data_IF_844318119126
#
_entry.id   IF_844318119126
#
_cell.length_a   1.000
_cell.length_b   1.000
_cell.length_c   1.000
_cell.angle_alpha   90.00
_cell.angle_beta   90.00
_cell.angle_gamma   90.00
#
_symmetry.space_group_name_H-M   'P 1'
#
loop_
_entity.id
_entity.type
_entity.pdbx_description
1 polymer ?
#
# COMPACT_ATOMS: atom_id res chain seq x y z
N UNK A 1 -12.96 11.63 -32.67
CA UNK A 1 -12.63 11.34 -32.54
C UNK A 1 -11.27 10.32 -31.90
N UNK A 2 -11.02 8.97 -33.12
CA UNK A 2 -9.53 8.83 -33.37
C UNK A 2 -8.67 9.80 -33.77
N UNK A 3 -9.17 10.54 -34.69
CA UNK A 3 -7.94 11.70 -34.88
C UNK A 3 -7.58 12.47 -33.90
N UNK A 4 -8.44 13.05 -33.08
CA UNK A 4 -8.22 13.37 -31.90
C UNK A 4 -7.41 13.31 -30.73
N UNK A 5 -7.50 11.81 -30.14
CA UNK A 5 -6.78 11.20 -29.64
C UNK A 5 -5.61 10.78 -30.08
N UNK A 6 -5.29 10.70 -31.53
CA UNK A 6 -4.09 11.06 -31.79
C UNK A 6 -2.93 11.85 -31.84
N UNK A 7 -4.02 12.93 -32.36
CA UNK A 7 -3.04 14.87 -31.52
C UNK A 7 -2.66 14.67 -29.92
N UNK A 8 -3.80 14.56 -29.26
CA UNK A 8 -3.32 14.55 -28.08
C UNK A 8 -2.04 13.52 -27.68
N UNK A 9 -2.20 12.32 -28.34
CA UNK A 9 -0.58 11.61 -27.99
C UNK A 9 0.59 12.20 -28.75
N UNK A 10 0.28 13.23 -30.04
CA UNK A 10 1.38 13.63 -30.70
C UNK A 10 1.87 14.64 -29.72
N UNK A 11 0.97 15.25 -29.13
CA UNK A 11 1.63 16.54 -28.14
C UNK A 11 1.70 15.76 -26.58
N UNK A 12 2.03 14.77 -26.65
CA UNK A 12 2.05 14.14 -24.89
C UNK A 12 0.92 14.15 -24.03
N UNK A 13 -0.23 14.91 -24.03
CA UNK A 13 -1.18 14.87 -23.47
C UNK A 13 -1.89 13.33 -22.65
N UNK A 14 -2.00 12.81 -23.82
CA UNK A 14 -2.52 11.27 -23.76
C UNK A 14 -1.38 10.09 -24.16
N UNK A 15 -1.29 9.53 -23.09
CA UNK A 15 -0.40 8.14 -22.90
C UNK A 15 -1.17 6.82 -23.14
N UNK A 16 -1.60 6.20 -24.15
CA UNK A 16 -2.92 5.26 -23.81
C UNK A 16 -1.78 4.22 -24.86
N UNK A 17 -1.65 2.71 -24.42
CA UNK A 17 -1.08 2.02 -24.65
C UNK A 17 -2.01 1.28 -25.51
N UNK A 18 -3.54 1.03 -25.56
CA UNK A 18 -4.28 0.49 -26.30
C UNK A 18 -4.37 1.35 -27.81
N UNK A 19 -4.03 2.50 -27.70
CA UNK A 19 -4.04 3.51 -28.66
C UNK A 19 -2.50 3.72 -29.51
N UNK A 20 -1.59 3.17 -29.14
CA UNK A 20 -0.76 2.71 -29.47
C UNK A 20 -0.32 1.92 -30.51
N UNK A 21 -1.47 0.56 -29.47
CA UNK A 21 -0.92 -1.00 -30.21
C UNK A 21 -2.12 -0.68 -31.78
N UNK A 22 -3.28 0.05 -31.32
CA UNK A 22 -3.72 0.71 -32.59
C UNK A 22 -3.09 0.99 -33.63
N UNK A 23 -2.22 1.99 -33.07
CA UNK A 23 -1.49 3.16 -34.43
C UNK A 23 -0.66 1.88 -34.90
N UNK A 24 -0.07 1.06 -34.59
CA UNK A 24 0.82 0.23 -35.23
C UNK A 24 0.96 -0.92 -35.97
N UNK A 25 -1.22 -0.98 -36.08
CA UNK A 25 -1.74 -2.29 -36.83
C UNK A 25 -2.23 -1.49 -38.42
N UNK A 26 -2.85 0.08 -38.06
CA UNK A 26 -3.73 0.42 -38.69
C UNK A 26 -3.09 1.75 -39.62
N UNK A 27 -3.04 0.90 -41.01
CA UNK A 27 -1.90 2.00 -41.71
C UNK A 27 -2.71 3.83 -42.30
N UNK A 28 -3.98 3.93 -42.01
CA UNK A 28 -4.56 4.53 -41.94
C UNK A 28 -4.41 6.09 -40.52
N UNK A 29 -4.58 4.98 -39.80
CA UNK A 29 -4.05 6.11 -38.60
C UNK A 29 -2.49 6.39 -38.48
N UNK A 30 -1.43 5.30 -38.99
CA UNK A 30 -0.09 5.57 -39.61
C UNK A 30 0.04 6.78 -40.43
N UNK A 31 -0.70 6.63 -41.90
CA UNK A 31 -0.67 8.37 -42.60
C UNK A 31 -1.09 9.38 -41.83
N UNK A 32 -2.29 9.47 -41.30
CA UNK A 32 -2.29 10.43 -40.57
C UNK A 32 -1.16 10.87 -39.48
N UNK A 33 -0.79 10.21 -38.70
CA UNK A 33 0.21 10.08 -38.18
C UNK A 33 2.04 11.57 -38.49
N UNK A 34 2.26 10.47 -39.52
CA UNK A 34 2.89 10.99 -40.76
C UNK A 34 3.06 12.46 -41.44
N UNK A 35 1.75 12.85 -41.37
CA UNK A 35 0.65 14.41 -42.19
C UNK A 35 1.20 14.95 -40.74
N UNK A 36 0.68 14.58 -39.31
CA UNK A 36 1.08 15.72 -38.44
C UNK A 36 2.47 16.22 -38.30
N UNK A 37 2.99 15.22 -37.79
CA UNK A 37 4.99 15.57 -38.08
C UNK A 37 4.98 16.06 -39.33
N UNK A 38 4.54 15.97 -40.35
CA UNK A 38 5.09 16.61 -41.23
C UNK A 38 4.67 18.44 -41.10
N UNK A 39 3.26 18.56 -40.92
CA UNK A 39 2.71 19.70 -40.75
C UNK A 39 3.68 20.42 -39.39
N UNK A 40 3.77 20.00 -38.90
CA UNK A 40 4.38 20.08 -37.28
C UNK A 40 5.67 20.67 -37.96
N UNK A 41 6.55 19.94 -38.61
CA UNK A 41 8.04 19.97 -38.77
C UNK A 41 7.87 21.29 -39.71
N UNK A 42 7.16 21.63 -40.53
CA UNK A 42 6.89 22.65 -41.79
C UNK A 42 6.91 23.69 -41.07
N UNK A 43 5.56 23.81 -39.96
CA UNK A 43 5.28 24.62 -39.14
C UNK A 43 6.52 25.62 -38.48
N UNK A 44 7.42 24.58 -37.89
CA UNK A 44 8.96 24.89 -37.50
C UNK A 44 9.57 25.54 -37.79
N UNK A 45 9.70 24.99 -39.39
CA UNK A 45 10.78 25.27 -40.05
C UNK A 45 12.54 24.26 -39.95
N UNK A 46 11.83 23.38 -39.84
CA UNK A 46 12.48 21.61 -39.39
C UNK A 46 12.41 21.05 -40.83
N UNK A 47 12.28 21.85 -41.74
CA UNK A 47 12.24 20.79 -43.41
C UNK A 47 13.32 21.21 -43.94
N UNK A 48 14.46 20.04 -44.38
CA UNK A 48 15.25 20.33 -45.52
C UNK A 48 14.63 21.10 -46.49
N UNK A 49 15.70 21.48 -47.41
CA UNK A 49 15.09 22.01 -48.45
C UNK A 49 14.90 20.83 -49.84
N UNK A 50 14.99 19.91 -49.55
CA UNK A 50 14.54 18.52 -50.25
C UNK A 50 13.93 17.99 -49.18
N UNK A 51 12.82 17.29 -49.94
CA UNK A 51 12.26 16.41 -48.56
C UNK A 51 12.28 15.01 -49.20
N UNK A 52 12.57 14.09 -48.74
CA UNK A 52 12.48 12.64 -48.44
C UNK A 52 11.07 12.28 -48.12
N UNK A 53 10.37 11.49 -48.70
CA UNK A 53 9.40 10.90 -47.83
C UNK A 53 9.64 9.43 -47.77
N UNK A 54 10.32 8.72 -48.09
CA UNK A 54 11.31 7.31 -48.18
C UNK A 54 12.27 7.00 -46.96
N UNK A 55 12.30 7.62 -46.39
CA UNK A 55 13.20 7.89 -44.88
C UNK A 55 12.77 6.90 -44.31
N UNK A 56 11.47 6.88 -43.74
CA UNK A 56 10.90 5.58 -42.68
C UNK A 56 10.57 4.23 -43.09
N UNK A 57 10.83 4.58 -44.90
CA UNK A 57 10.65 2.84 -45.51
C UNK A 57 11.80 2.34 -45.24
N UNK A 58 12.96 2.92 -45.71
CA UNK A 58 14.08 2.31 -46.14
C UNK A 58 15.35 2.43 -44.40
N UNK A 59 14.53 2.66 -43.52
CA UNK A 59 15.32 2.74 -42.22
C UNK A 59 14.31 1.50 -41.93
N UNK A 60 12.95 1.30 -41.92
CA UNK A 60 12.35 0.03 -41.94
C UNK A 60 12.78 -1.33 -42.66
N UNK A 61 13.16 -1.03 -43.51
CA UNK A 61 13.89 -2.40 -44.78
C UNK A 61 15.46 -2.53 -44.29
N UNK A 62 16.13 -1.27 -43.44
CA UNK A 62 17.75 -1.60 -43.16
C UNK A 62 17.36 -2.37 -41.37
N UNK A 63 16.36 -1.91 -40.49
CA UNK A 63 16.52 -2.79 -39.30
C UNK A 63 15.90 -4.46 -39.73
N UNK A 64 15.21 -4.59 -40.57
CA UNK A 64 14.45 -6.25 -41.07
C UNK A 64 15.72 -6.44 -41.50
N UNK A 65 16.52 -6.44 -42.21
CA UNK A 65 18.12 -7.12 -42.76
C UNK A 65 18.96 -6.76 -41.63
N UNK A 66 18.95 -6.47 -40.20
CA UNK A 66 20.04 -6.21 -39.59
C UNK A 66 20.08 -7.69 -39.31
N UNK A 67 21.37 -8.23 -38.88
CA UNK A 67 22.10 -9.52 -38.48
C UNK A 67 21.45 -9.19 -37.05
N UNK A 68 21.13 -9.95 -36.44
CA UNK A 68 20.36 -10.61 -34.81
C UNK A 68 21.70 -10.98 -34.45
N UNK A 69 22.23 -9.36 -33.39
CA UNK A 69 23.26 -8.98 -32.60
C UNK A 69 22.70 -10.21 -31.40
N UNK A 70 23.64 -11.58 -31.34
CA UNK A 70 23.30 -12.10 -29.65
C UNK A 70 24.33 -11.08 -29.15
N UNK A 71 23.24 -10.74 -28.52
CA UNK A 71 23.69 -9.49 -27.53
C UNK A 71 24.99 -10.68 -26.24
N UNK A 72 25.97 -10.17 -26.28
CA UNK A 72 26.85 -10.98 -25.54
C UNK A 72 26.25 -10.90 -24.02
N UNK A 73 26.02 -12.09 -23.43
CA UNK A 73 25.69 -12.19 -22.73
C UNK A 73 26.28 -10.99 -21.27
N UNK A 74 25.74 -10.07 -21.01
CA UNK A 74 26.26 -9.23 -20.15
C UNK A 74 26.55 -9.20 -18.89
N UNK A 75 27.61 -9.31 -18.89
CA UNK A 75 28.80 -10.03 -17.75
C UNK A 75 27.93 -9.11 -16.69
N UNK A 76 27.31 -10.13 -15.77
CA UNK A 76 26.52 -9.70 -14.79
C UNK A 76 27.16 -8.96 -13.91
N UNK A 77 27.50 -7.69 -14.15
CA UNK A 77 28.19 -6.74 -12.74
C UNK A 77 27.33 -7.19 -11.50
N UNK A 78 28.03 -7.51 -10.79
CA UNK A 78 27.90 -8.48 -9.36
C UNK A 78 27.78 -6.82 -8.34
N UNK A 79 26.53 -6.35 -8.83
CA UNK A 79 25.74 -5.69 -7.91
C UNK A 79 25.74 -6.03 -6.03
N UNK A 80 26.67 -5.05 -5.31
CA UNK A 80 26.98 -5.99 -4.20
C UNK A 80 25.47 -5.59 -3.43
N UNK A 81 24.67 -7.22 -3.53
CA UNK A 81 23.18 -7.18 -2.71
C UNK A 81 23.52 -6.75 -1.24
N UNK A 82 22.08 -5.89 -0.57
CA UNK A 82 22.41 -5.39 0.05
C UNK A 82 22.67 -6.04 1.28
N UNK A 83 22.49 -8.01 1.56
CA UNK A 83 22.78 -8.78 2.06
C UNK A 83 23.50 -9.13 3.20
N UNK A 84 24.35 -8.26 2.81
CA UNK A 84 25.90 -8.35 3.62
C UNK A 84 25.89 -7.08 4.86
N UNK A 85 25.03 -6.46 5.32
CA UNK A 85 25.07 -5.64 5.97
C UNK A 85 23.90 -7.04 7.67
N UNK A 86 23.19 -7.21 6.77
CA UNK A 86 22.27 -8.57 7.61
C UNK A 86 23.52 -9.44 8.28
N UNK A 87 24.74 -9.99 7.56
CA UNK A 87 25.24 -10.89 8.02
C UNK A 87 26.16 -10.27 9.07
N UNK A 88 26.32 -9.07 9.10
CA UNK A 88 27.23 -8.47 10.06
C UNK A 88 26.91 -8.52 11.56
N UNK A 89 28.01 -9.40 12.74
CA UNK A 89 27.72 -9.89 13.71
C UNK A 89 27.14 -8.60 15.09
N UNK A 90 27.34 -7.28 14.52
CA UNK A 90 26.72 -6.04 15.40
C UNK A 90 25.37 -6.04 15.21
N UNK A 91 24.34 -6.82 14.18
CA UNK A 91 23.11 -6.17 13.85
C UNK A 91 22.64 -7.19 14.53
N UNK A 92 22.97 -8.40 14.86
CA UNK A 92 22.43 -9.40 15.73
C UNK A 92 22.26 -8.62 17.57
N UNK A 93 23.40 -8.11 17.49
CA UNK A 93 23.28 -7.21 19.22
C UNK A 93 22.13 -6.11 19.36
N UNK A 94 22.11 -5.86 18.17
CA UNK A 94 21.21 -4.21 18.12
C UNK A 94 19.83 -4.59 17.89
N UNK A 95 19.66 -5.56 16.61
CA UNK A 95 17.80 -6.06 16.91
C UNK A 95 16.92 -6.18 18.22
N UNK A 96 17.40 -7.14 19.50
CA UNK A 96 16.55 -7.32 20.47
C UNK A 96 15.98 -5.63 21.45
N UNK A 97 16.98 -4.98 21.10
CA UNK A 97 16.40 -3.64 21.21
C UNK A 97 15.65 -2.58 20.60
N UNK A 98 15.79 -2.90 19.01
CA UNK A 98 15.22 -1.86 17.97
C UNK A 98 14.23 -1.95 18.61
N UNK A 99 13.30 -3.24 18.82
CA UNK A 99 11.94 -3.56 19.25
C UNK A 99 11.78 -2.55 20.26
N UNK A 100 12.31 -2.21 21.02
CA UNK A 100 12.33 -1.28 22.60
C UNK A 100 12.16 0.04 22.60
N UNK A 101 12.93 0.24 21.66
CA UNK A 101 13.47 1.70 20.67
C UNK A 101 12.16 2.16 19.80
N UNK A 102 11.42 0.79 19.07
CA UNK A 102 10.43 1.46 18.25
C UNK A 102 9.38 1.40 19.09
N UNK A 103 8.89 1.46 20.21
CA UNK A 103 7.71 1.37 21.45
C UNK A 103 8.40 2.55 21.96
N UNK A 104 9.03 3.14 22.36
CA UNK A 104 9.34 4.19 22.41
C UNK A 104 8.92 5.39 21.87
N UNK A 105 9.43 5.48 20.53
CA UNK A 105 9.42 6.08 19.28
C UNK A 105 8.33 6.15 19.13
N UNK A 106 7.30 5.81 19.11
CA UNK A 106 6.08 5.68 19.24
C UNK A 106 5.64 6.83 19.88
N UNK A 107 5.63 6.29 21.27
CA UNK A 107 5.04 6.63 22.32
C UNK A 107 5.66 7.94 22.65
N UNK A 108 6.54 8.13 22.02
CA UNK A 108 7.16 9.94 22.52
C UNK A 108 6.63 10.44 21.13
N UNK A 109 6.58 10.14 20.04
CA UNK A 109 5.99 10.70 18.58
C UNK A 109 4.72 11.36 19.37
N UNK A 110 3.44 10.21 19.76
CA UNK A 110 2.73 10.55 20.20
C UNK A 110 2.34 11.39 21.18
N UNK A 111 3.07 11.10 21.98
CA UNK A 111 2.91 12.33 23.12
C UNK A 111 3.53 13.92 22.93
N UNK A 112 4.55 13.93 21.54
CA UNK A 112 4.83 15.35 21.36
C UNK A 112 4.10 15.62 20.49
N UNK A 113 3.10 14.92 19.26
CA UNK A 113 2.22 15.22 18.55
C UNK A 113 0.94 15.79 19.40
N UNK A 114 0.67 15.45 20.73
CA UNK A 114 -0.50 15.75 21.44
C UNK A 114 -0.17 17.15 21.90
N UNK A 115 0.93 17.33 23.22
CA UNK A 115 1.63 18.18 23.01
C UNK A 115 1.44 19.66 22.40
N UNK A 116 2.26 19.68 21.04
CA UNK A 116 2.31 20.58 19.82
C UNK A 116 0.80 20.62 19.56
N UNK A 117 0.14 19.60 19.15
CA UNK A 117 -1.50 19.58 18.45
C UNK A 117 -2.25 20.46 19.95
N UNK A 118 -1.97 20.56 21.04
CA UNK A 118 -2.50 21.45 21.96
C UNK A 118 -2.27 22.99 21.97
N UNK A 119 -0.99 22.92 22.15
CA UNK A 119 -0.41 24.18 21.99
C UNK A 119 -0.71 25.13 20.70
N UNK A 120 -0.76 24.02 19.58
CA UNK A 120 -0.93 25.09 17.79
C UNK A 120 -2.31 25.25 18.04
N UNK A 121 -3.46 24.31 18.76
CA UNK A 121 -5.11 24.55 18.30
C UNK A 121 -5.30 25.60 19.73
N UNK A 122 -4.50 26.10 20.84
CA UNK A 122 -4.54 26.84 21.45
C UNK A 122 -4.24 28.03 21.25
N UNK A 123 -2.77 28.31 21.09
CA UNK A 123 -2.26 29.18 20.33
C UNK A 123 -2.48 30.45 19.47
N UNK A 124 -3.71 29.65 18.70
CA UNK A 124 -4.23 30.20 17.73
C UNK A 124 -5.41 31.27 17.76
N UNK A 125 -5.78 31.02 19.49
CA UNK A 125 -6.94 32.24 20.18
C UNK A 125 -6.86 33.29 20.70
N UNK A 126 -6.72 34.20 19.45
CA UNK A 126 -7.08 35.51 19.46
C UNK A 126 -7.67 35.94 18.23
N UNK A 127 -9.08 35.57 18.36
CA UNK A 127 -10.22 36.69 18.11
C UNK A 127 -11.28 36.11 18.51
N UNK A 128 -12.45 36.50 19.05
CA UNK A 128 -13.26 36.40 19.58
C UNK A 128 -14.14 35.55 18.75
N UNK A 129 -15.39 34.64 19.68
CA UNK A 129 -16.93 33.85 19.21
C UNK A 129 -17.27 32.61 19.31
N UNK A 130 -17.72 32.11 20.29
CA UNK A 130 -18.60 31.19 20.30
C UNK A 130 -18.32 29.88 19.95
N UNK A 131 -18.94 28.65 20.07
CA UNK A 131 -19.08 27.61 20.25
C UNK A 131 -20.09 26.97 19.00
N UNK A 132 -19.72 27.17 17.82
CA UNK A 132 -21.16 26.77 16.60
C UNK A 132 -20.54 25.69 15.96
N UNK A 133 -20.55 24.33 16.11
CA UNK A 133 -20.61 23.48 15.30
C UNK A 133 -21.79 23.14 14.45
N UNK A 134 -21.84 23.10 13.58
CA UNK A 134 -23.14 23.33 12.38
C UNK A 134 -23.24 21.67 12.72
N UNK A 135 -23.86 20.95 13.48
CA UNK A 135 -24.13 20.11 12.99
C UNK A 135 -25.39 19.86 11.75
N UNK A 136 -25.63 18.95 10.59
CA UNK A 136 -25.94 18.64 9.79
C UNK A 136 -27.26 18.65 10.40
N UNK A 137 -28.52 19.25 10.77
CA UNK A 137 -29.52 18.68 11.29
C UNK A 137 -30.53 18.67 9.59
N UNK A 138 -30.35 17.55 9.06
CA UNK A 138 -31.36 17.41 8.49
C UNK A 138 -33.11 16.83 8.80
N UNK A 139 -33.85 18.13 9.11
CA UNK A 139 -35.16 18.17 9.79
C UNK A 139 -35.63 16.80 8.46
N UNK A 140 -36.22 16.14 9.15
CA UNK A 140 -37.27 15.19 8.30
C UNK A 140 -38.63 16.05 8.65
N UNK A 141 -39.95 16.76 7.71
CA UNK A 141 -41.00 16.97 8.19
C UNK A 141 -41.73 16.10 8.58
N UNK A 142 -42.24 15.53 9.94
CA UNK A 142 -42.98 14.53 10.48
C UNK A 142 -41.91 13.35 11.20
N UNK A 143 -41.26 13.72 12.10
CA UNK A 143 -40.92 11.87 12.54
C UNK A 143 -40.03 12.89 13.53
N UNK A 144 -39.98 11.79 15.20
CA UNK A 144 -39.42 11.96 16.11
C UNK A 144 -37.73 11.56 16.05
N UNK A 145 -36.72 12.36 16.19
CA UNK A 145 -35.49 12.38 16.13
C UNK A 145 -35.30 10.97 17.66
N UNK A 146 -34.78 9.85 16.89
CA UNK A 146 -34.24 8.74 17.43
C UNK A 146 -32.56 8.63 17.50
N UNK A 147 -31.86 8.83 18.32
CA UNK A 147 -30.31 8.80 18.19
C UNK A 147 -30.49 7.20 17.97
N UNK A 148 -30.19 6.57 17.28
CA UNK A 148 -30.16 4.93 17.71
C UNK A 148 -28.57 5.02 18.14
N UNK A 149 -29.24 4.11 19.47
CA UNK A 149 -28.79 3.78 20.80
C UNK A 149 -28.23 2.59 20.44
N UNK A 150 -27.21 2.09 22.46
CA UNK A 150 -26.76 1.06 22.59
C UNK A 150 -26.41 1.12 23.98
N UNK A 151 -27.29 1.18 25.01
CA UNK A 151 -27.47 1.33 26.23
C UNK A 151 -28.92 1.84 26.86
N UNK A 152 -30.10 1.29 26.86
CA UNK A 152 -31.26 1.64 27.29
C UNK A 152 -31.21 1.66 28.88
N UNK A 153 -31.68 1.99 29.55
CA UNK A 153 -33.43 2.35 29.74
C UNK A 153 -34.07 4.12 30.08
N UNK A 154 -35.17 4.09 29.26
CA UNK A 154 -35.66 5.31 29.52
C UNK A 154 -36.74 4.93 30.65
N UNK A 155 -37.05 6.14 31.36
CA UNK A 155 -38.64 6.27 32.19
C UNK A 155 -38.23 6.56 34.06
N UNK A 156 -38.92 6.83 34.53
CA UNK A 156 -38.41 7.97 35.20
C UNK A 156 -38.39 7.19 36.69
N UNK A 157 -37.27 6.68 37.52
CA UNK A 157 -36.96 6.59 38.99
C UNK A 157 -35.89 7.15 39.59
N UNK A 158 -35.85 7.03 40.47
CA UNK A 158 -34.63 7.97 41.35
C UNK A 158 -33.35 7.82 41.22
N UNK A 159 -32.61 8.80 41.80
CA UNK A 159 -30.86 9.19 41.78
C UNK A 159 -30.21 7.88 42.40
N UNK A 160 -30.94 7.19 42.54
CA UNK A 160 -30.08 5.90 43.57
C UNK A 160 -29.93 4.68 42.72
N UNK A 161 -30.26 5.03 41.00
CA UNK A 161 -30.21 3.30 40.50
C UNK A 161 -29.00 3.33 39.64
N UNK A 162 -29.04 4.98 39.36
CA UNK A 162 -27.07 5.06 38.71
C UNK A 162 -26.10 4.74 39.31
N UNK A 163 -26.18 4.90 40.66
CA UNK A 163 -24.98 4.52 41.92
C UNK A 163 -25.43 3.05 41.87
N UNK A 164 -26.32 2.08 41.60
CA UNK A 164 -26.43 0.80 41.66
C UNK A 164 -25.85 -0.28 40.15
N UNK A 165 -25.91 0.64 39.21
CA UNK A 165 -25.50 0.11 37.87
C UNK A 165 -24.17 0.38 37.95
N UNK A 166 -23.95 1.06 38.17
CA UNK A 166 -22.15 1.72 38.83
C UNK A 166 -21.28 0.65 38.66
N UNK A 167 -21.97 0.29 40.65
CA UNK A 167 -21.40 -1.11 41.13
C UNK A 167 -21.29 -2.30 40.54
N UNK A 168 -22.82 -2.93 40.14
CA UNK A 168 -22.74 -3.92 39.05
C UNK A 168 -21.70 -3.80 38.41
N UNK A 169 -21.44 -3.31 37.04
CA UNK A 169 -21.12 -2.56 36.09
C UNK A 169 -19.30 -2.75 36.75
N UNK A 170 -18.73 -2.25 37.56
CA UNK A 170 -17.62 -2.51 38.43
C UNK A 170 -17.47 -4.37 38.89
N UNK A 171 -18.41 -4.53 39.43
CA UNK A 171 -18.54 -6.02 39.75
C UNK A 171 -18.18 -6.87 38.92
N UNK A 172 -18.73 -7.08 37.79
CA UNK A 172 -18.70 -7.37 36.10
C UNK A 172 -17.13 -7.46 35.37
N UNK A 173 -16.91 -5.87 35.74
CA UNK A 173 -15.65 -5.92 35.32
C UNK A 173 -14.52 -6.38 36.36
N UNK A 174 -13.90 -6.57 37.45
CA UNK A 174 -13.40 -7.22 38.36
C UNK A 174 -13.81 -8.56 38.54
N UNK A 175 -14.49 -9.24 38.04
CA UNK A 175 -14.71 -10.81 37.73
C UNK A 175 -14.34 -11.08 36.49
N UNK A 176 -14.56 -10.44 35.04
CA UNK A 176 -13.50 -10.40 33.49
C UNK A 176 -12.07 -10.22 34.48
N UNK A 177 -11.79 -9.40 34.90
CA UNK A 177 -10.29 -8.97 34.75
C UNK A 177 -9.48 -10.36 35.74
N UNK A 178 -10.60 -10.58 37.01
CA UNK A 178 -9.66 -12.09 37.49
C UNK A 178 -9.90 -13.34 36.42
N UNK A 179 -10.93 -13.16 35.91
CA UNK A 179 -11.26 -14.84 34.52
C UNK A 179 -10.02 -14.64 33.41
N UNK A 180 -9.50 -13.41 33.31
CA UNK A 180 -8.45 -13.21 32.34
C UNK A 180 -7.53 -13.62 32.62
N UNK A 181 -6.66 -13.23 34.12
CA UNK A 181 -5.98 -14.11 34.80
C UNK A 181 -5.65 -15.22 34.67
N UNK A 182 -6.82 -16.20 34.86
CA UNK A 182 -6.90 -17.33 35.39
C UNK A 182 -6.83 -18.16 33.96
N UNK A 183 -7.12 -17.28 32.74
CA UNK A 183 -6.81 -18.00 31.28
C UNK A 183 -5.56 -18.14 30.63
N UNK A 184 -5.06 -16.55 31.37
CA UNK A 184 -3.47 -16.59 30.74
C UNK A 184 -2.99 -17.61 31.44
N UNK A 185 -3.18 -17.98 32.78
CA UNK A 185 -1.94 -19.03 33.66
C UNK A 185 -2.47 -20.67 32.91
N UNK A 186 -3.62 -20.65 32.67
CA UNK A 186 -4.19 -21.91 32.06
C UNK A 186 -3.09 -22.22 30.57
N UNK A 187 -3.54 -21.20 29.90
CA UNK A 187 -3.14 -21.07 28.61
C UNK A 187 -1.76 -21.00 28.20
N UNK A 188 -0.98 -20.54 29.60
CA UNK A 188 0.76 -20.44 29.38
C UNK A 188 1.27 -22.26 30.06
N UNK A 189 0.55 -22.94 30.63
CA UNK A 189 1.17 -24.11 31.17
C UNK A 189 0.57 -24.97 29.92
N UNK A 190 -0.86 -24.96 28.90
CA UNK A 190 -1.10 -25.64 27.96
C UNK A 190 -0.14 -25.47 27.32
N UNK A 191 1.17 -24.14 26.69
CA UNK A 191 1.81 -24.13 25.86
C UNK A 191 2.92 -25.10 26.65
N UNK A 192 3.21 -24.92 27.40
CA UNK A 192 4.04 -25.89 28.29
C UNK A 192 4.45 -27.36 28.28
N UNK A 193 3.25 -27.90 28.60
CA UNK A 193 2.85 -29.03 28.26
C UNK A 193 2.62 -29.75 26.47
N UNK A 194 2.33 -29.20 25.73
CA UNK A 194 2.46 -29.09 24.36
C UNK A 194 3.98 -29.33 23.74
N UNK A 195 4.99 -28.15 24.56
CA UNK A 195 6.12 -28.22 24.32
C UNK A 195 6.95 -29.74 24.57
N UNK A 196 6.63 -29.77 25.51
CA UNK A 196 7.11 -30.87 26.32
C UNK A 196 7.01 -32.38 25.20
N UNK A 197 5.76 -32.28 24.63
CA UNK A 197 5.90 -34.01 24.15
C UNK A 197 6.22 -33.92 22.30
N UNK A 198 6.06 -32.32 21.84
CA UNK A 198 6.31 -32.21 20.70
C UNK A 198 7.99 -32.39 20.32
N UNK A 199 9.32 -31.67 21.25
CA UNK A 199 10.21 -32.21 21.06
C UNK A 199 10.57 -33.95 21.34
N UNK A 200 10.11 -34.61 21.36
CA UNK A 200 10.05 -36.46 21.55
C UNK A 200 10.07 -36.89 19.85
N UNK A 201 9.08 -36.09 19.02
CA UNK A 201 8.81 -37.02 17.96
C UNK A 201 10.08 -36.33 16.90
N UNK A 202 10.53 -35.84 16.54
CA UNK A 202 11.58 -35.64 15.30
C UNK A 202 12.93 -35.70 15.64
N UNK A 203 13.84 -37.09 15.17
CA UNK A 203 14.99 -37.18 15.12
C UNK A 203 14.79 -38.22 13.51
N UNK A 204 15.13 -37.99 12.58
CA UNK A 204 15.29 -37.77 11.16
C UNK A 204 16.54 -38.61 10.57
N UNK A 205 16.36 -39.44 9.57
CA UNK A 205 17.60 -40.31 8.60
C UNK A 205 17.36 -39.84 6.97
N UNK A 206 18.57 -39.69 6.99
CA UNK A 206 18.92 -39.04 5.13
C UNK A 206 19.29 -39.69 3.98
N UNK A 207 18.85 -39.73 2.84
CA UNK A 207 19.37 -39.50 1.72
C UNK A 207 18.62 -40.54 0.42
N UNK A 208 18.52 -39.72 -0.82
CA UNK A 208 17.66 -40.02 -1.73
C UNK A 208 19.02 -39.99 -3.12
N UNK A 209 18.97 -40.86 -3.92
CA UNK A 209 19.31 -41.16 -5.49
C UNK A 209 18.35 -42.37 -5.86
N UNK A 210 18.42 -41.71 -7.56
CA UNK A 210 17.47 -42.17 -8.13
C UNK A 210 17.91 -43.03 -9.59
N UNK A 211 16.89 -43.65 -10.28
CA UNK A 211 16.37 -44.49 -11.48
C UNK A 211 17.45 -44.84 -12.31
N UNK A 212 17.28 -46.31 -12.66
CA UNK A 212 17.64 -46.68 -14.17
C UNK A 212 16.94 -48.37 -14.15
N UNK A 213 16.18 -48.55 -15.04
CA UNK A 213 15.96 -50.12 -15.37
C UNK A 213 16.71 -50.12 -16.86
N UNK A 214 17.41 -51.37 -16.99
CA UNK A 214 16.95 -52.23 -18.29
C UNK A 214 17.50 -53.56 -17.91
N UNK A 215 16.98 -54.55 -18.49
CA UNK A 215 17.04 -55.78 -18.67
C UNK A 215 17.72 -56.49 -19.52
N UNK A 216 18.50 -57.67 -20.02
CA UNK A 216 18.88 -58.54 -20.59
C UNK A 216 19.48 -59.84 -19.66
#
# INVERSE_FOLDING_TARGET
>A
MQKEKLSALMDGETLDSELLKALTHDPEMQKTWESYHLIRDSMRGDTPDVLHFDISARVMAAIENEPVRQVSPLIPEAQPAPQQWQKMPFWKKVRPWAAQLTQMGVAACVSLAVIVGVQHYNGQSETSQQPETPVFNTLPMMGKASPVSLGVPSEAAPVGSQQQQVQEQRRRINAMLQDYELQRRLHSEQLQFEQAQTQQAAVQVPGIQTLGTQSQ
#
